data_IF_844572180007
#
_entry.id   IF_844572180007
#
_cell.length_a   1.000
_cell.length_b   1.000
_cell.length_c   1.000
_cell.angle_alpha   90.00
_cell.angle_beta   90.00
_cell.angle_gamma   90.00
#
_symmetry.space_group_name_H-M   'P 1'
#
loop_
_entity.id
_entity.type
_entity.pdbx_description
1 polymer ?
#
# COMPACT_ATOMS: atom_id res chain seq x y z
N UNK A 1 -5.76 -1.87 -28.60
CA UNK A 1 -7.26 -2.13 -27.86
C UNK A 1 -7.00 -3.60 -27.35
N UNK A 2 -6.90 -4.42 -27.98
CA UNK A 2 -7.00 -6.30 -26.89
C UNK A 2 -6.37 -7.07 -26.29
N UNK A 3 -4.77 -6.44 -26.53
CA UNK A 3 -3.97 -7.02 -25.46
C UNK A 3 -4.37 -6.05 -23.96
N UNK A 4 -4.78 -4.80 -24.02
CA UNK A 4 -4.97 -4.33 -22.87
C UNK A 4 -6.18 -4.96 -22.39
N UNK A 5 -7.61 -5.65 -22.66
CA UNK A 5 -8.62 -6.21 -22.49
C UNK A 5 -8.51 -7.66 -22.22
N UNK A 6 -7.49 -8.09 -22.84
CA UNK A 6 -7.01 -9.93 -22.24
C UNK A 6 -6.01 -9.32 -20.61
N UNK A 7 -5.07 -8.77 -21.11
CA UNK A 7 -4.41 -8.47 -19.88
C UNK A 7 -5.66 -7.96 -18.68
N UNK A 8 -6.81 -7.38 -18.65
CA UNK A 8 -7.74 -7.14 -17.83
C UNK A 8 -8.52 -8.28 -17.05
N UNK A 9 -8.83 -8.98 -18.34
CA UNK A 9 -9.62 -10.15 -17.81
C UNK A 9 -8.81 -11.22 -17.41
N UNK A 10 -7.53 -11.60 -17.67
CA UNK A 10 -6.70 -12.66 -16.97
C UNK A 10 -6.48 -11.73 -14.97
N UNK A 11 -6.41 -10.61 -15.66
CA UNK A 11 -5.94 -9.89 -14.22
C UNK A 11 -7.62 -9.79 -13.38
N UNK A 12 -9.02 -10.02 -13.68
CA UNK A 12 -10.05 -10.05 -13.22
C UNK A 12 -10.30 -11.79 -12.44
N UNK A 13 -9.32 -12.49 -13.04
CA UNK A 13 -9.34 -14.07 -12.73
C UNK A 13 -8.30 -13.98 -11.82
N UNK A 14 -7.40 -13.94 -12.10
CA UNK A 14 -6.04 -13.40 -10.74
C UNK A 14 -6.16 -12.56 -9.41
N UNK A 15 -7.28 -12.00 -9.51
CA UNK A 15 -7.10 -11.23 -8.56
C UNK A 15 -8.06 -11.87 -7.28
N UNK A 16 -9.21 -12.45 -7.88
CA UNK A 16 -10.35 -13.40 -6.74
C UNK A 16 -9.47 -14.60 -6.42
N UNK A 17 -8.63 -15.55 -7.25
CA UNK A 17 -7.98 -16.20 -6.40
C UNK A 17 -6.75 -15.63 -6.05
N UNK A 18 -6.11 -14.96 -6.01
CA UNK A 18 -5.01 -14.36 -4.96
C UNK A 18 -5.22 -13.42 -3.68
N UNK A 19 -7.08 -13.16 -4.17
CA UNK A 19 -7.62 -12.75 -2.85
C UNK A 19 -8.34 -14.06 -1.84
N UNK A 20 -9.01 -14.88 -2.53
CA UNK A 20 -8.75 -15.76 -1.54
C UNK A 20 -8.07 -16.55 -0.57
N UNK A 21 -6.22 -16.58 -1.58
CA UNK A 21 -5.23 -17.10 -0.78
C UNK A 21 -4.62 -16.26 0.20
N UNK A 22 -5.12 -14.66 0.34
CA UNK A 22 -3.81 -13.81 0.62
C UNK A 22 -4.89 -13.56 1.94
N UNK A 23 -5.75 -13.97 2.36
CA UNK A 23 -6.73 -13.81 3.95
C UNK A 23 -6.41 -11.75 3.78
N UNK A 24 -6.91 -11.13 2.85
CA UNK A 24 -6.79 -10.01 2.97
C UNK A 24 -8.34 -9.20 2.94
N UNK A 25 -8.45 -8.72 4.03
CA UNK A 25 -9.91 -7.53 4.59
C UNK A 25 -10.08 -6.45 3.75
N UNK A 26 -11.11 -6.52 3.18
CA UNK A 26 -11.40 -4.73 2.99
C UNK A 26 -11.58 -3.93 4.22
N UNK A 27 -11.19 -3.18 3.68
CA UNK A 27 -11.42 -1.83 4.72
C UNK A 27 -12.41 -0.97 4.25
N UNK A 28 -13.60 -0.75 4.20
CA UNK A 28 -14.83 -0.04 3.95
C UNK A 28 -16.35 -0.18 4.68
N UNK A 29 -16.50 1.03 5.28
CA UNK A 29 -18.30 0.92 5.43
C UNK A 29 -19.11 0.34 4.06
N UNK A 30 -20.26 -0.39 4.53
CA UNK A 30 -21.04 -0.76 3.54
C UNK A 30 -21.51 0.36 2.52
N UNK A 31 -20.87 -0.39 1.13
CA UNK A 31 -21.60 0.46 0.47
C UNK A 31 -20.30 1.38 -0.50
N UNK A 32 -18.79 1.71 -0.15
CA UNK A 32 -17.90 2.25 -0.28
C UNK A 32 -16.92 1.23 -0.74
N UNK A 33 -15.99 0.75 -1.82
CA UNK A 33 -14.76 0.27 -2.48
C UNK A 33 -13.68 0.74 -1.61
N UNK A 34 -13.17 0.42 -0.70
CA UNK A 34 -11.93 0.56 -0.35
C UNK A 34 -10.79 1.08 -0.84
N UNK A 35 -10.31 1.66 -0.48
CA UNK A 35 -8.56 1.85 -1.48
C UNK A 35 -7.70 0.65 -1.24
N UNK A 36 -8.09 0.36 0.14
CA UNK A 36 -6.87 -0.78 1.41
C UNK A 36 -7.47 -1.66 1.37
N UNK A 37 -6.77 -2.64 0.97
CA UNK A 37 -6.78 -4.31 1.47
C UNK A 37 -5.54 -4.55 2.63
N UNK A 38 -5.83 -4.84 3.55
CA UNK A 38 -5.44 -5.24 4.63
C UNK A 38 -5.29 -6.84 5.25
N UNK A 39 -4.14 -7.15 5.87
CA UNK A 39 -4.01 -8.21 6.96
C UNK A 39 -3.00 -8.22 7.85
N UNK A 40 -2.74 -8.89 8.89
CA UNK A 40 -1.82 -8.91 9.91
C UNK A 40 -0.78 -9.82 9.61
N UNK A 41 0.09 -9.31 9.57
CA UNK A 41 1.25 -10.01 9.65
C UNK A 41 2.60 -9.95 10.62
N UNK A 42 3.30 -10.77 11.04
CA UNK A 42 4.65 -10.86 11.75
C UNK A 42 5.81 -9.96 11.17
N UNK A 43 6.47 -8.95 11.77
CA UNK A 43 7.77 -8.24 10.99
C UNK A 43 8.68 -9.46 10.92
N UNK A 44 9.37 -9.44 10.11
CA UNK A 44 10.87 -10.23 9.44
C UNK A 44 11.91 -9.57 9.03
N UNK A 45 11.90 -8.03 9.37
CA UNK A 45 12.74 -7.27 8.69
C UNK A 45 13.70 -7.10 9.91
N UNK A 46 15.40 -6.35 9.30
CA UNK A 46 15.69 -5.82 10.65
C UNK A 46 14.99 -5.06 11.30
N UNK A 47 15.15 -4.58 12.78
CA UNK A 47 15.01 -3.68 13.68
C UNK A 47 14.83 -2.21 13.14
N UNK A 48 14.13 -1.60 13.53
CA UNK A 48 13.83 -0.10 12.90
C UNK A 48 13.49 0.53 14.00
N UNK A 49 14.00 1.77 14.02
CA UNK A 49 13.28 2.90 14.57
C UNK A 49 12.89 3.86 13.74
N UNK A 50 11.40 4.50 14.30
CA UNK A 50 10.06 5.57 13.34
C UNK A 50 10.92 7.17 13.87
N UNK A 51 10.60 7.81 12.99
CA UNK A 51 10.77 9.48 13.86
C UNK A 51 9.85 9.88 14.73
N UNK A 52 9.04 8.98 15.30
CA UNK A 52 8.48 9.24 16.40
C UNK A 52 8.51 8.48 17.87
N UNK A 53 10.03 7.54 17.45
CA UNK A 53 10.30 6.87 18.33
C UNK A 53 9.87 5.30 18.88
N UNK A 54 9.02 4.97 17.96
CA UNK A 54 8.75 4.07 17.74
C UNK A 54 9.55 2.65 17.32
N UNK A 55 9.62 1.96 18.26
CA UNK A 55 10.82 0.49 18.01
C UNK A 55 10.13 -0.45 17.27
N UNK A 56 10.51 -1.19 15.73
CA UNK A 56 9.86 -1.91 15.04
C UNK A 56 10.73 -3.23 14.91
N UNK A 57 10.62 -3.94 15.76
CA UNK A 57 11.29 -5.18 15.95
C UNK A 57 10.73 -6.41 15.09
N UNK A 58 12.30 -7.47 14.72
CA UNK A 58 11.83 -8.61 14.62
C UNK A 58 10.48 -9.25 15.49
N UNK A 59 9.35 -9.89 14.64
CA UNK A 59 8.11 -10.75 15.89
C UNK A 59 7.02 -9.51 16.10
N UNK A 60 7.55 -8.60 15.88
CA UNK A 60 6.07 -7.15 15.91
C UNK A 60 4.83 -7.46 14.97
N UNK A 61 4.16 -7.42 15.59
CA UNK A 61 2.64 -7.66 14.80
C UNK A 61 2.32 -5.98 14.07
N UNK A 62 2.21 -6.00 12.74
CA UNK A 62 2.08 -4.82 11.99
C UNK A 62 0.87 -5.37 10.97
N UNK A 63 0.03 -4.27 10.52
CA UNK A 63 -1.26 -4.23 9.80
C UNK A 63 -0.65 -4.37 8.32
N UNK A 64 -0.02 -4.92 7.62
CA UNK A 64 0.00 -5.11 5.94
C UNK A 64 -0.46 -4.71 5.26
N UNK A 65 -0.38 -3.44 4.62
CA UNK A 65 -1.23 -1.96 4.03
C UNK A 65 -0.67 -2.53 2.59
N UNK A 66 -2.13 -2.72 1.62
CA UNK A 66 -1.82 -3.23 0.31
C UNK A 66 -3.22 -2.32 -0.56
N UNK A 67 -2.69 -1.55 -1.68
CA UNK A 67 -3.22 -0.44 -2.66
C UNK A 67 -4.26 -1.63 -3.15
N UNK A 68 -5.69 -1.16 -3.68
CA UNK A 68 -6.69 -2.06 -4.44
C UNK A 68 -5.98 -1.58 -6.11
N UNK A 69 -5.27 -2.48 -6.61
CA UNK A 69 -4.61 -2.30 -7.97
C UNK A 69 -5.41 -2.07 -8.71
N UNK A 70 -6.96 -2.97 -8.98
CA UNK A 70 -8.47 -2.87 -9.84
C UNK A 70 -8.93 -0.79 -9.65
N UNK A 71 -8.87 -0.65 -8.67
CA UNK A 71 -9.07 0.45 -8.14
C UNK A 71 -8.60 1.98 -8.72
N UNK A 72 -7.12 1.55 -8.70
CA UNK A 72 -6.39 2.30 -8.73
C UNK A 72 -6.28 2.60 -10.48
N UNK A 73 -6.18 1.17 -10.92
CA UNK A 73 -5.78 1.38 -12.56
C UNK A 73 -7.55 2.20 -13.47
N UNK A 74 -8.48 1.51 -12.72
CA UNK A 74 -9.84 2.62 -12.99
C UNK A 74 -9.88 3.82 -13.30
N UNK A 75 -9.36 4.12 -11.93
CA UNK A 75 -9.07 5.68 -11.52
C UNK A 75 -8.05 6.72 -12.38
N UNK A 76 -7.04 6.10 -12.98
CA UNK A 76 -6.04 6.43 -13.28
C UNK A 76 -6.33 6.55 -14.88
N UNK A 77 -6.85 5.49 -15.66
CA UNK A 77 -6.93 4.99 -17.05
C UNK A 77 -6.95 6.60 -17.62
N UNK A 78 -7.85 7.17 -17.29
CA UNK A 78 -8.48 8.65 -17.76
C UNK A 78 -7.27 10.06 -18.31
N UNK A 79 -6.30 9.72 -16.64
CA UNK A 79 -5.66 10.69 -16.74
C UNK A 79 -4.00 10.51 -17.52
N UNK A 80 -4.07 11.18 -18.67
CA UNK A 80 -2.47 12.11 -19.32
C UNK A 80 -1.59 12.09 -18.73
N UNK A 81 -1.55 12.79 -17.54
CA UNK A 81 -0.29 13.34 -16.85
C UNK A 81 0.15 12.68 -15.35
N UNK A 82 1.32 12.24 -15.34
CA UNK A 82 1.90 11.51 -14.13
C UNK A 82 1.57 12.33 -12.99
N UNK A 83 1.95 13.53 -13.40
CA UNK A 83 1.51 14.50 -12.00
C UNK A 83 0.27 14.25 -11.85
N UNK A 84 -1.03 14.22 -12.20
CA UNK A 84 -1.84 14.51 -12.16
C UNK A 84 -2.66 12.80 -11.79
N UNK A 85 -1.78 11.92 -12.02
CA UNK A 85 -1.84 10.45 -11.79
C UNK A 85 -1.00 10.15 -10.01
N UNK A 86 -0.14 11.17 -9.94
CA UNK A 86 0.38 10.94 -8.60
C UNK A 86 -0.26 11.88 -7.66
N UNK A 87 -1.03 12.97 -7.83
CA UNK A 87 -2.41 14.03 -7.00
C UNK A 87 -3.27 13.14 -6.58
N UNK A 88 -3.79 12.38 -7.53
CA UNK A 88 -5.34 11.38 -7.92
C UNK A 88 -4.88 10.64 -6.74
N UNK A 89 -3.65 9.70 -6.92
CA UNK A 89 -3.37 8.40 -5.44
C UNK A 89 -3.18 9.31 -4.45
N UNK A 90 -2.44 10.39 -4.13
CA UNK A 90 -2.29 10.89 -3.02
C UNK A 90 -3.92 11.09 -2.25
N UNK A 91 -4.31 11.60 -3.14
CA UNK A 91 -5.87 11.99 -2.57
C UNK A 91 -6.62 10.81 -2.03
N UNK A 92 -6.39 9.72 -2.95
CA UNK A 92 -7.09 8.38 -2.49
C UNK A 92 -6.64 7.78 -1.33
N UNK A 93 -5.13 7.85 -1.20
CA UNK A 93 -4.40 6.96 -0.04
C UNK A 93 -5.10 8.13 1.56
N UNK A 94 -5.26 9.43 0.86
CA UNK A 94 -5.62 10.26 2.32
C UNK A 94 -6.61 10.31 2.49
N UNK A 95 -8.14 9.92 1.65
CA UNK A 95 -9.35 9.62 2.27
C UNK A 95 -9.44 8.44 2.61
N UNK A 96 -8.54 7.23 2.31
CA UNK A 96 -8.76 6.16 2.77
C UNK A 96 -7.95 5.85 4.38
N UNK A 97 -6.96 6.78 5.13
CA UNK A 97 -6.35 6.72 5.95
C UNK A 97 -7.50 6.26 7.56
N UNK A 98 -8.26 7.27 6.98
CA UNK A 98 -9.55 7.30 8.47
C UNK A 98 -10.04 5.84 8.85
N UNK A 99 -10.62 5.57 7.31
CA UNK A 99 -11.02 4.26 7.58
C UNK A 99 -10.37 3.07 7.75
N UNK A 100 -9.23 3.20 7.55
CA UNK A 100 -7.75 2.43 8.05
C UNK A 100 -7.50 2.50 9.82
N UNK A 101 -7.35 3.84 10.24
CA UNK A 101 -7.55 4.42 11.93
C UNK A 101 -8.54 3.83 12.38
N UNK A 102 -9.66 3.80 11.91
CA UNK A 102 -10.87 3.17 12.74
C UNK A 102 -11.17 1.84 12.77
N UNK A 103 -10.74 0.93 11.64
CA UNK A 103 -10.32 -0.52 11.59
C UNK A 103 -9.12 -0.94 12.28
N UNK A 104 -7.64 -0.14 12.53
CA UNK A 104 -7.00 -0.64 13.50
C UNK A 104 -7.18 -0.39 15.02
N UNK A 105 -8.19 0.54 15.70
CA UNK A 105 -8.35 1.07 16.45
C UNK A 105 -9.33 -0.05 16.85
N UNK A 106 -10.43 -0.55 16.60
CA UNK A 106 -11.44 -1.43 16.84
C UNK A 106 -11.09 -2.79 16.80
N UNK A 107 -10.02 -3.14 16.03
CA UNK A 107 -9.68 -4.68 16.08
C UNK A 107 -9.38 -5.20 16.76
N UNK A 108 -9.78 -6.66 16.89
CA UNK A 108 -9.62 -7.42 18.07
C UNK A 108 -8.43 -7.65 18.74
N UNK A 109 -7.29 -7.60 17.84
CA UNK A 109 -5.60 -7.30 18.00
C UNK A 109 -5.19 -6.10 18.53
N UNK A 110 -5.87 -4.87 18.44
CA UNK A 110 -5.37 -3.80 18.45
C UNK A 110 -4.68 -3.32 18.89
N UNK A 111 -4.47 -3.90 20.24
CA UNK A 111 -3.77 -3.74 21.63
C UNK A 111 -1.73 -4.20 20.48
N UNK A 112 -2.22 -5.45 20.07
CA UNK A 112 -0.94 -5.98 19.65
C UNK A 112 -0.07 -5.65 18.41
N UNK A 113 -1.03 -4.63 17.72
CA UNK A 113 -0.47 -4.07 16.55
C UNK A 113 0.53 -2.64 16.86
N UNK A 114 1.49 -2.62 16.27
CA UNK A 114 2.66 -1.58 16.53
C UNK A 114 2.30 -0.32 15.51
N UNK A 115 1.97 -1.26 14.52
CA UNK A 115 2.14 0.03 13.49
C UNK A 115 1.54 -0.87 11.67
N UNK A 116 1.82 0.05 10.85
CA UNK A 116 1.33 -0.04 9.47
C UNK A 116 2.98 -0.53 8.83
N UNK A 117 2.78 -1.27 7.65
CA UNK A 117 3.61 -1.66 6.48
C UNK A 117 3.56 -2.18 5.27
N UNK A 118 3.64 -1.10 4.34
CA UNK A 118 3.88 -1.74 3.18
C UNK A 118 5.10 -1.56 2.68
N UNK A 119 4.90 -2.09 0.99
CA UNK A 119 6.01 -1.94 0.01
C UNK A 119 5.42 -1.20 -1.37
N UNK A 120 6.16 0.24 -1.33
CA UNK A 120 5.58 1.17 -2.36
C UNK A 120 7.13 1.60 -2.94
N UNK A 121 6.68 1.54 -4.39
CA UNK A 121 7.76 2.05 -5.44
C UNK A 121 7.39 3.46 -5.50
N UNK A 122 6.34 4.44 -5.33
CA UNK A 122 5.87 5.48 -5.01
C UNK A 122 6.07 6.06 -3.76
N UNK A 123 7.81 6.51 -3.81
CA UNK A 123 8.38 6.89 -2.48
C UNK A 123 7.97 8.88 -2.15
N UNK A 124 7.40 9.51 -3.29
CA UNK A 124 7.32 10.73 -3.30
C UNK A 124 6.06 11.38 -2.36
N UNK A 125 5.95 11.90 -1.75
CA UNK A 125 4.60 12.45 -0.96
C UNK A 125 4.37 11.62 0.23
N UNK A 126 4.68 10.26 0.18
CA UNK A 126 4.20 9.60 1.69
C UNK A 126 4.34 10.28 3.28
N UNK A 127 5.57 11.11 2.83
CA UNK A 127 6.19 11.52 4.01
C UNK A 127 5.20 12.93 4.90
N UNK A 128 4.01 13.24 3.83
CA UNK A 128 2.87 14.20 4.54
C UNK A 128 1.99 13.73 5.15
N UNK A 129 1.62 12.02 4.54
CA UNK A 129 0.68 11.46 4.63
C UNK A 129 1.19 10.66 6.48
N UNK A 130 2.26 10.83 6.87
CA UNK A 130 2.86 10.31 8.30
C UNK A 130 3.83 9.03 7.58
N UNK A 131 3.82 8.75 6.54
CA UNK A 131 4.60 7.16 6.43
C UNK A 131 5.91 7.48 6.33
N UNK A 132 6.59 7.06 6.83
CA UNK A 132 8.18 6.67 6.51
C UNK A 132 8.77 5.51 5.95
N UNK A 133 10.06 5.71 4.68
CA UNK A 133 10.28 4.94 3.48
C UNK A 133 11.63 4.51 4.09
N UNK A 134 11.65 3.22 3.99
CA UNK A 134 12.72 2.68 4.12
C UNK A 134 13.07 1.86 3.09
N UNK A 135 14.90 1.64 2.58
CA UNK A 135 15.19 0.98 1.84
C UNK A 135 15.26 -0.75 2.18
N UNK A 136 14.61 -1.32 1.09
CA UNK A 136 15.10 -2.78 1.39
C UNK A 136 16.46 -3.13 1.29
N UNK A 137 16.85 -3.73 2.27
CA UNK A 137 17.98 -3.82 2.34
C UNK A 137 18.60 -5.41 1.17
N UNK A 138 17.45 -6.55 1.49
CA UNK A 138 17.69 -7.82 0.27
C UNK A 138 17.99 -7.51 -0.97
N UNK A 139 18.96 -7.81 -1.41
CA UNK A 139 18.69 -7.50 -3.23
C UNK A 139 18.02 -8.24 -4.02
N UNK A 140 17.99 -9.88 -3.37
CA UNK A 140 17.00 -10.63 -3.61
C UNK A 140 15.60 -10.71 -3.48
N UNK A 141 15.26 -10.05 -2.18
CA UNK A 141 13.66 -9.49 -1.84
C UNK A 141 13.33 -8.38 -2.79
N UNK A 142 14.17 -7.39 -3.10
CA UNK A 142 14.06 -5.98 -3.86
C UNK A 142 13.49 -6.65 -4.97
N UNK A 143 14.81 -7.06 -5.58
CA UNK A 143 14.41 -7.67 -7.14
C UNK A 143 12.91 -8.53 -7.25
N UNK A 144 12.90 -9.49 -6.45
CA UNK A 144 11.54 -10.53 -6.59
C UNK A 144 10.10 -9.30 -6.47
N UNK A 145 10.09 -7.89 -5.48
CA UNK A 145 9.15 -7.16 -5.40
C UNK A 145 9.47 -6.33 -6.88
N UNK A 146 10.27 -6.01 -7.18
CA UNK A 146 10.39 -5.02 -8.65
C UNK A 146 9.68 -5.83 -9.18
N UNK A 147 9.87 -7.42 -9.32
CA UNK A 147 9.06 -7.80 -10.67
C UNK A 147 7.76 -8.05 -10.52
N UNK A 148 6.93 -8.37 -9.34
CA UNK A 148 5.61 -8.30 -8.66
C UNK A 148 4.90 -6.96 -8.91
N UNK A 149 5.86 -6.31 -9.49
CA UNK A 149 5.01 -4.41 -9.01
C UNK A 149 4.87 -4.33 -10.62
N UNK A 150 5.98 -4.75 -11.84
CA UNK A 150 6.16 -4.70 -12.79
C UNK A 150 4.44 -4.57 -13.46
N UNK A 151 3.53 -5.93 -13.61
CA UNK A 151 2.45 -5.74 -14.63
C UNK A 151 1.73 -4.48 -14.09
N UNK A 152 1.27 -4.01 -13.13
CA UNK A 152 0.45 -3.27 -12.83
C UNK A 152 0.95 -2.08 -13.10
N UNK A 153 2.44 -1.40 -12.78
CA UNK A 153 2.94 -0.50 -13.54
C UNK A 153 3.36 -0.14 -14.76
N UNK A 154 3.24 -1.12 -15.94
CA UNK A 154 2.97 -1.45 -17.26
C UNK A 154 1.39 -1.04 -17.81
N UNK A 155 0.76 -1.41 -16.59
CA UNK A 155 -0.81 -1.21 -16.60
C UNK A 155 -1.09 0.60 -16.44
N UNK A 156 -0.30 1.27 -15.84
CA UNK A 156 -0.62 2.85 -15.22
C UNK A 156 -0.13 3.70 -16.17
N UNK A 157 1.70 3.22 -16.15
CA UNK A 157 2.30 4.39 -16.86
C UNK A 157 2.38 4.57 -18.00
N UNK A 158 2.61 5.94 -18.75
CA UNK A 158 2.77 5.80 -19.76
C UNK A 158 4.24 5.06 -20.63
N UNK A 159 5.33 5.55 -19.52
CA UNK A 159 6.55 5.37 -19.67
C UNK A 159 7.22 4.67 -18.58
N UNK A 160 7.13 3.11 -18.75
CA UNK A 160 7.37 2.53 -17.49
C UNK A 160 8.93 2.04 -17.12
N UNK A 161 9.30 2.46 -18.26
CA UNK A 161 11.09 1.83 -18.48
C UNK A 161 11.52 3.22 -17.85
N UNK A 162 11.21 4.21 -17.89
CA UNK A 162 11.70 5.20 -17.48
C UNK A 162 11.55 5.97 -15.41
N UNK A 163 10.64 4.69 -15.29
CA UNK A 163 10.31 5.01 -13.98
C UNK A 163 10.81 4.17 -13.21
N UNK A 164 10.79 2.64 -13.89
CA UNK A 164 11.72 1.48 -12.88
C UNK A 164 13.16 1.82 -12.80
N UNK A 165 13.55 2.74 -13.77
CA UNK A 165 15.14 3.25 -13.57
C UNK A 165 15.08 4.07 -12.72
N UNK A 166 13.83 4.55 -12.11
CA UNK A 166 13.87 6.33 -11.24
C UNK A 166 13.67 5.86 -9.36
N UNK A 167 12.36 4.93 -9.78
CA UNK A 167 12.29 4.16 -8.45
C UNK A 167 12.05 2.81 -7.77
N UNK A 168 12.66 2.55 -6.64
CA UNK A 168 13.17 1.51 -6.25
C UNK A 168 12.38 1.30 -5.25
N UNK A 169 11.31 -0.09 -5.30
CA UNK A 169 10.61 -0.49 -4.14
C UNK A 169 11.38 -0.52 -2.64
N UNK A 170 10.42 0.47 -1.94
CA UNK A 170 10.90 0.61 -0.54
C UNK A 170 10.08 0.11 0.14
N UNK A 171 10.23 -0.13 1.99
CA UNK A 171 9.23 -0.34 2.72
C UNK A 171 8.78 0.95 2.87
N UNK A 172 7.21 0.68 3.22
CA UNK A 172 6.24 2.12 3.78
C UNK A 172 5.96 1.78 5.31
N UNK A 173 6.50 3.08 6.29
CA UNK A 173 6.16 2.46 8.04
C UNK A 173 5.13 3.54 8.50
N UNK A 174 4.67 3.58 9.31
CA UNK A 174 3.83 4.35 10.12
C UNK A 174 3.29 3.53 11.66
N UNK A 175 3.50 4.00 12.42
CA UNK A 175 3.34 3.95 13.59
C UNK A 175 1.69 3.59 14.01
N UNK A 176 1.11 2.69 14.80
CA UNK A 176 -0.04 3.29 15.01
C UNK A 176 -0.71 4.61 16.01
N UNK A 177 0.62 4.94 16.73
CA UNK A 177 0.11 6.18 16.93
C UNK A 177 0.50 7.17 16.17
N UNK A 178 0.94 7.13 15.30
CA UNK A 178 0.98 8.47 14.44
C UNK A 178 -0.58 8.44 13.48
N UNK A 179 -0.88 6.95 12.70
CA UNK A 179 -2.08 6.77 12.28
C UNK A 179 -3.14 7.23 13.35
N UNK A 180 -3.51 6.94 14.50
CA UNK A 180 -4.82 7.08 15.06
C UNK A 180 -4.46 8.70 15.89
N UNK A 181 -3.34 9.72 15.98
CA UNK A 181 -3.55 10.56 15.91
C UNK A 181 -3.72 11.70 15.19
N UNK A 182 -3.44 11.07 13.65
CA UNK A 182 -3.37 11.90 12.70
C UNK A 182 -5.21 11.60 11.64
N UNK A 183 -4.99 10.78 12.06
CA UNK A 183 -6.58 10.09 11.10
C UNK A 183 -7.51 9.20 12.01
N UNK A 184 -7.23 9.51 13.59
CA UNK A 184 -8.45 8.89 14.15
C UNK A 184 -9.22 9.71 15.01
N UNK A 185 -10.52 9.38 14.75
CA UNK A 185 -11.85 10.32 15.60
C UNK A 185 -11.58 10.58 16.69
N UNK A 186 -11.74 11.92 17.04
CA UNK A 186 -11.54 12.45 18.54
C UNK A 186 -13.13 11.59 19.03
N UNK A 187 -12.77 11.18 19.60
CA UNK A 187 -14.17 10.65 20.92
C UNK A 187 -13.97 10.91 22.22
#
# INVERSE_FOLDING_TARGET
MRVKTIAMSIWNIIDPIYYSFSRLKCIGQQGRKSTFRVRLTFYRGRDITLSDGTRINKGDILLKLHLHNVILLKNMNSLQNEIAKGRLLYRMVLNSLPDLAEYVHNHPKSREIKGIIGITMLNRGCGSLGFETIPISSKIYKWCKCITMLPIYFLSARSPLKFIKKQAPMYLFMSKHVLLNKYGKIT
#
